data_IF_452256549363
#
_entry.id   IF_452256549363
#
_cell.length_a   1.000
_cell.length_b   1.000
_cell.length_c   1.000
_cell.angle_alpha   90.00
_cell.angle_beta   90.00
_cell.angle_gamma   90.00
#
_symmetry.space_group_name_H-M   'P 1'
#
loop_
_entity.id
_entity.type
_entity.pdbx_description
1 polymer ?
#
# COMPACT_ATOMS: atom_id res chain seq x y z
N UNK A 1 23.67 11.60 18.06
CA UNK A 1 23.01 10.23 17.54
C UNK A 1 20.91 11.21 17.80
N UNK A 2 21.18 11.51 16.33
CA UNK A 2 19.63 11.53 16.61
C UNK A 2 19.17 11.98 14.78
N UNK A 3 19.62 12.23 13.74
CA UNK A 3 19.14 12.50 12.63
C UNK A 3 18.89 11.64 12.08
N UNK A 4 18.41 10.00 12.43
CA UNK A 4 17.54 8.93 11.47
C UNK A 4 16.07 9.11 11.82
N UNK A 5 15.97 9.76 13.06
CA UNK A 5 14.10 9.46 13.48
C UNK A 5 13.51 10.55 12.71
N UNK A 6 14.14 11.54 12.89
CA UNK A 6 13.70 12.79 12.54
C UNK A 6 13.17 12.98 11.04
N UNK A 7 14.31 12.05 9.99
CA UNK A 7 13.97 12.17 8.84
C UNK A 7 12.94 10.87 8.40
N UNK A 8 13.13 9.89 8.45
CA UNK A 8 12.07 9.06 8.91
C UNK A 8 10.64 9.50 8.82
N UNK A 9 10.58 10.33 9.94
CA UNK A 9 9.04 10.32 10.34
C UNK A 9 9.13 11.74 8.95
N UNK A 10 9.66 12.43 9.15
CA UNK A 10 9.14 13.49 8.10
C UNK A 10 9.04 13.09 6.19
N UNK A 11 9.52 11.87 6.32
CA UNK A 11 9.39 11.15 4.64
C UNK A 11 8.03 10.79 4.86
N UNK A 12 7.40 9.76 6.35
CA UNK A 12 6.54 9.41 6.83
C UNK A 12 4.62 10.46 6.28
N UNK A 13 5.27 11.39 6.97
CA UNK A 13 4.43 12.51 7.07
C UNK A 13 3.95 13.18 5.11
N UNK A 14 5.14 13.30 4.94
CA UNK A 14 4.95 13.82 3.16
C UNK A 14 4.18 12.26 2.57
N UNK A 15 4.40 10.65 2.90
CA UNK A 15 4.06 10.33 2.17
C UNK A 15 2.53 10.13 2.02
N UNK A 16 2.00 9.97 3.53
CA UNK A 16 0.85 10.04 4.68
C UNK A 16 0.41 11.40 3.56
N UNK A 17 0.71 12.60 3.66
CA UNK A 17 0.22 13.64 2.66
C UNK A 17 -0.37 13.57 1.27
N UNK A 18 0.21 12.93 0.48
CA UNK A 18 0.00 12.38 -0.67
C UNK A 18 -0.65 11.35 -0.99
N UNK A 19 -0.83 10.10 0.13
CA UNK A 19 -1.82 9.51 -0.03
C UNK A 19 -3.20 10.18 0.26
N UNK A 20 -3.62 10.95 1.14
CA UNK A 20 -4.25 11.58 2.00
C UNK A 20 -4.75 12.30 0.13
N UNK A 21 -3.96 13.55 -0.12
CA UNK A 21 -3.89 13.86 -1.28
C UNK A 21 -4.51 13.21 -2.65
N UNK A 22 -4.18 12.27 -2.72
CA UNK A 22 -4.90 11.03 -3.79
C UNK A 22 -6.37 10.75 -3.40
N UNK A 23 -6.72 10.07 -2.46
CA UNK A 23 -7.72 9.83 -1.66
C UNK A 23 -8.67 11.26 -1.85
N UNK A 24 -8.15 12.02 -1.48
CA UNK A 24 -9.05 13.07 -2.05
C UNK A 24 -10.16 13.43 -3.22
N UNK A 25 -8.52 13.18 -4.86
CA UNK A 25 -9.01 13.67 -5.73
C UNK A 25 -9.68 12.23 -6.01
N UNK A 26 -9.64 11.21 -5.97
CA UNK A 26 -10.19 10.32 -6.50
C UNK A 26 -11.79 10.23 -6.21
N UNK A 27 -12.30 11.12 -5.37
CA UNK A 27 -13.78 11.44 -5.13
C UNK A 27 -14.65 10.46 -4.74
N UNK A 28 -15.45 10.53 -3.31
CA UNK A 28 -16.00 9.61 -2.88
C UNK A 28 -16.15 8.01 -2.60
N UNK A 29 -15.97 7.40 -3.05
CA UNK A 29 -15.74 5.63 -3.04
C UNK A 29 -14.92 5.44 -1.53
N UNK A 30 -14.12 5.99 -1.01
CA UNK A 30 -12.70 5.58 0.10
C UNK A 30 -12.88 6.47 1.01
N UNK A 31 -13.05 5.69 2.27
CA UNK A 31 -12.99 5.68 3.24
C UNK A 31 -11.32 6.12 3.58
N UNK A 32 -10.89 7.24 3.66
CA UNK A 32 -9.60 7.25 4.28
C UNK A 32 -8.71 7.59 5.02
N UNK A 33 -9.80 7.29 6.39
CA UNK A 33 -9.01 6.58 7.76
C UNK A 33 -8.73 5.30 7.62
N UNK A 34 -10.01 4.91 6.99
CA UNK A 34 -8.80 3.23 6.80
C UNK A 34 -7.95 3.09 5.64
N UNK A 35 -8.27 3.89 4.54
CA UNK A 35 -7.30 3.24 3.17
C UNK A 35 -5.52 3.65 3.84
N UNK A 36 -5.89 5.25 4.18
CA UNK A 36 -4.07 5.64 4.53
C UNK A 36 -3.58 4.87 5.36
N UNK A 37 -3.79 4.47 6.94
CA UNK A 37 -3.33 3.66 7.24
C UNK A 37 -3.28 2.08 7.22
N UNK A 38 -4.13 1.80 5.75
CA UNK A 38 -3.64 0.31 5.31
C UNK A 38 -2.56 1.06 4.68
N UNK A 39 -2.59 1.50 3.35
CA UNK A 39 -1.44 1.81 2.51
C UNK A 39 -0.15 2.49 3.05
N UNK A 40 -0.21 2.88 4.42
CA UNK A 40 1.38 3.28 5.12
C UNK A 40 1.69 1.46 5.61
N UNK A 41 0.58 0.64 6.16
CA UNK A 41 1.57 -0.03 6.79
C UNK A 41 2.07 -1.12 5.33
N UNK A 42 1.33 -1.16 4.40
CA UNK A 42 1.52 -2.25 3.08
C UNK A 42 3.14 -1.86 2.72
N UNK A 43 3.47 -0.52 2.78
CA UNK A 43 4.51 0.46 1.96
C UNK A 43 5.56 0.09 3.39
N UNK A 44 5.43 0.07 4.74
CA UNK A 44 6.30 -0.44 5.46
C UNK A 44 6.91 -2.10 5.73
N UNK A 45 5.88 -2.61 5.40
CA UNK A 45 5.73 -4.14 5.55
C UNK A 45 5.93 -4.79 4.55
N UNK A 46 5.47 -4.83 3.19
CA UNK A 46 5.35 -5.39 2.24
C UNK A 46 6.39 -4.81 1.04
N UNK A 47 6.48 -3.57 0.83
CA UNK A 47 7.31 -2.83 -0.13
C UNK A 47 8.95 -3.01 0.29
N UNK A 48 9.37 -2.51 1.54
CA UNK A 48 10.38 -2.17 2.28
C UNK A 48 11.26 -3.82 1.56
N UNK A 49 10.67 -4.64 1.92
CA UNK A 49 11.26 -6.06 1.11
C UNK A 49 11.68 -5.96 -0.24
N UNK A 50 11.01 -5.33 -1.09
CA UNK A 50 10.90 -4.90 -2.37
C UNK A 50 11.84 -3.77 -2.92
N UNK A 51 13.11 -4.13 -2.69
CA UNK A 51 13.80 -3.13 -2.75
C UNK A 51 14.56 -2.77 -4.46
N UNK A 52 13.46 -3.20 -4.97
CA UNK A 52 13.45 -2.87 -6.71
C UNK A 52 12.27 -1.93 -7.10
N UNK A 53 12.00 -1.26 -6.54
CA UNK A 53 10.62 -0.55 -7.27
C UNK A 53 10.92 0.55 -6.86
N UNK A 54 10.91 1.96 -7.98
CA UNK A 54 10.80 2.95 -7.71
C UNK A 54 9.65 3.64 -6.40
N UNK A 55 10.18 4.26 -5.29
CA UNK A 55 9.19 4.71 -4.67
C UNK A 55 7.94 5.24 -5.08
N UNK A 56 7.40 5.96 -6.00
CA UNK A 56 6.30 6.78 -6.61
C UNK A 56 5.83 5.05 -6.71
N UNK A 57 5.97 3.98 -7.30
CA UNK A 57 4.95 2.81 -7.79
C UNK A 57 4.78 2.16 -6.39
N UNK A 58 5.77 2.26 -5.34
CA UNK A 58 5.15 1.70 -4.10
C UNK A 58 4.45 2.25 -3.07
N UNK A 59 4.30 3.88 -3.39
CA UNK A 59 3.19 4.80 -2.94
C UNK A 59 2.09 4.31 -4.05
N UNK A 60 2.19 4.31 -4.82
CA UNK A 60 0.81 4.18 -5.93
C UNK A 60 0.29 2.95 -5.34
N UNK A 61 0.97 1.27 -5.37
CA UNK A 61 0.93 0.68 -5.52
C UNK A 61 -0.13 0.18 -4.16
N UNK A 62 0.45 0.77 -3.33
CA UNK A 62 0.10 0.61 -1.73
C UNK A 62 -1.08 1.14 -1.54
N UNK A 63 -1.09 2.56 -2.09
CA UNK A 63 -2.64 3.19 -2.32
C UNK A 63 -3.74 1.83 -2.88
N UNK A 64 -3.63 1.37 -4.06
CA UNK A 64 -4.02 0.65 -5.10
C UNK A 64 -4.48 -0.69 -3.94
N UNK A 65 -3.82 -1.05 -3.02
CA UNK A 65 -3.96 -2.49 -2.67
C UNK A 65 -4.87 -1.80 -1.48
N UNK A 66 -4.52 -1.03 -0.76
CA UNK A 66 -5.51 -0.83 0.46
C UNK A 66 -6.47 -0.45 -0.04
N UNK A 67 -7.15 0.47 -1.76
CA UNK A 67 -8.52 0.24 -1.98
C UNK A 67 -9.02 -0.83 -2.11
N UNK A 68 -8.48 -1.65 -2.57
CA UNK A 68 -8.93 -3.10 -2.66
C UNK A 68 -9.23 -3.74 -1.28
N UNK A 69 -8.76 -3.88 -0.52
CA UNK A 69 -8.70 -4.47 1.25
C UNK A 69 -9.73 -3.37 2.09
N UNK A 70 -10.02 -1.99 1.63
CA UNK A 70 -11.22 -1.74 2.32
C UNK A 70 -12.40 -1.17 1.76
N UNK A 71 -12.05 -1.36 0.42
CA UNK A 71 -13.47 -1.48 -0.72
C UNK A 71 -14.33 -2.39 -0.48
N UNK A 72 -15.48 -2.68 0.33
CA UNK A 72 -16.52 -3.49 0.84
C UNK A 72 -16.75 -3.97 -0.89
N UNK A 73 -17.38 -3.19 -2.19
CA UNK A 73 -17.28 -3.48 -3.42
C UNK A 73 -16.06 -3.96 -4.17
N UNK A 74 -14.85 -4.06 -3.61
CA UNK A 74 -13.57 -3.83 -4.52
C UNK A 74 -13.52 -2.71 -5.22
N UNK A 75 -11.77 -2.15 -5.65
CA UNK A 75 -11.65 -1.66 -6.18
C UNK A 75 -11.87 -1.40 -8.08
N UNK A 76 -12.64 -0.65 -8.54
CA UNK A 76 -12.99 -1.08 -9.86
C UNK A 76 -11.80 -0.27 -10.97
N UNK A 77 -11.74 -0.89 -12.14
CA UNK A 77 -11.14 -0.37 -13.38
C UNK A 77 -11.34 1.42 -13.32
N UNK A 78 -11.84 1.67 -12.90
CA UNK A 78 -12.74 3.43 -13.08
C UNK A 78 -11.34 3.97 -11.67
N UNK A 79 -11.70 3.33 -10.88
CA UNK A 79 -10.58 3.94 -9.83
C UNK A 79 -8.89 3.53 -10.04
N UNK A 80 -8.73 2.40 -11.09
CA UNK A 80 -7.54 2.21 -11.50
C UNK A 80 -7.53 3.29 -12.58
N UNK A 81 -7.55 3.66 -13.38
CA UNK A 81 -7.79 4.65 -14.17
C UNK A 81 -7.40 6.39 -13.19
N UNK A 82 -8.37 6.29 -12.30
CA UNK A 82 -8.29 7.70 -11.95
C UNK A 82 -6.88 8.11 -11.05
N UNK A 83 -6.58 6.98 -10.47
CA UNK A 83 -5.44 6.22 -10.08
C UNK A 83 -3.84 6.57 -10.81
N UNK A 84 -4.15 6.03 -12.04
CA UNK A 84 -2.92 5.86 -13.32
C UNK A 84 -2.91 7.90 -13.42
N UNK A 85 -3.77 8.35 -13.64
CA UNK A 85 -4.16 9.95 -14.17
C UNK A 85 -3.71 10.41 -12.76
N UNK A 86 -4.00 10.35 -11.74
CA UNK A 86 -3.54 11.21 -10.67
C UNK A 86 -1.96 10.93 -10.04
N UNK A 87 -1.43 9.76 -10.13
CA UNK A 87 0.21 9.28 -9.77
C UNK A 87 0.90 9.15 -11.22
N UNK A 88 0.07 9.24 -12.03
CA UNK A 88 1.23 9.16 -13.40
C UNK A 88 1.63 7.69 -13.38
N UNK A 89 1.59 6.71 -12.64
CA UNK A 89 1.93 5.49 -12.95
C UNK A 89 0.61 4.53 -13.72
N UNK A 90 1.85 3.74 -14.76
CA UNK A 90 0.78 3.30 -15.84
C UNK A 90 -0.07 1.89 -15.13
N UNK A 91 -1.27 2.03 -15.26
CA UNK A 91 -2.34 1.00 -14.67
C UNK A 91 -1.45 -0.61 -14.66
N UNK A 92 -0.96 -0.96 -16.13
CA UNK A 92 -0.48 -2.00 -15.78
C UNK A 92 0.97 -2.22 -15.05
N UNK A 93 1.79 -1.38 -14.85
CA UNK A 93 2.71 -1.53 -13.82
C UNK A 93 1.73 -1.98 -12.04
N UNK A 94 0.99 -0.83 -11.95
CA UNK A 94 0.18 -1.61 -10.60
C UNK A 94 -0.44 -2.90 -10.62
N UNK A 95 -1.20 -3.15 -11.37
CA UNK A 95 -1.60 -4.90 -12.06
C UNK A 95 0.13 -5.93 -11.61
N UNK A 96 0.94 -5.52 -12.31
CA UNK A 96 1.98 -6.62 -12.17
C UNK A 96 2.45 -6.66 -10.87
N UNK A 97 2.42 -4.98 -10.32
CA UNK A 97 2.82 -4.94 -8.97
C UNK A 97 1.73 -6.04 -7.82
N UNK A 98 0.87 -5.73 -8.37
CA UNK A 98 -0.64 -6.36 -7.30
C UNK A 98 -0.35 -8.32 -7.40
N UNK A 99 0.00 -8.03 -8.22
CA UNK A 99 0.25 -9.71 -8.16
C UNK A 99 1.52 -10.53 -7.64
N UNK A 100 2.46 -9.45 -7.35
CA UNK A 100 3.90 -10.00 -6.50
C UNK A 100 3.61 -9.76 -5.35
N UNK A 101 2.59 -8.71 -4.96
CA UNK A 101 2.48 -8.27 -3.12
C UNK A 101 1.22 -9.33 -2.85
N UNK A 102 0.58 -9.66 -3.68
CA UNK A 102 -0.45 -10.79 -2.92
C UNK A 102 -0.09 -12.08 -2.74
N UNK A 103 0.88 -12.52 -3.63
CA UNK A 103 2.07 -13.33 -3.15
C UNK A 103 2.82 -13.36 -1.89
N UNK A 104 3.20 -11.77 -2.28
CA UNK A 104 4.08 -11.51 -0.44
C UNK A 104 2.82 -11.60 0.84
N UNK A 105 2.33 -11.03 0.80
CA UNK A 105 0.78 -11.19 1.68
C UNK A 105 0.34 -12.34 1.88
N UNK A 106 0.17 -13.46 1.30
CA UNK A 106 0.00 -14.69 1.00
C UNK A 106 0.90 -15.35 1.66
N UNK A 107 2.09 -14.99 1.65
CA UNK A 107 3.49 -16.15 1.90
C UNK A 107 3.45 -15.53 3.63
N UNK A 108 3.61 -14.48 4.21
CA UNK A 108 2.92 -13.49 5.33
C UNK A 108 2.40 -14.22 6.43
N UNK A 109 1.03 -14.32 6.01
CA UNK A 109 -0.25 -15.07 6.78
C UNK A 109 0.53 -16.78 6.89
N UNK A 110 0.95 -17.33 5.59
CA UNK A 110 1.00 -18.56 6.30
C UNK A 110 2.23 -18.72 6.99
N UNK A 111 3.61 -17.66 7.04
CA UNK A 111 4.36 -17.42 8.33
C UNK A 111 3.43 -17.67 9.51
N UNK A 112 2.70 -16.73 9.88
CA UNK A 112 1.99 -16.28 10.82
C UNK A 112 1.20 -17.16 11.26
N UNK A 113 1.08 -17.67 10.77
CA UNK A 113 -0.12 -18.97 11.17
C UNK A 113 0.70 -20.63 11.30
N UNK A 114 1.67 -20.39 11.12
CA UNK A 114 2.99 -21.97 10.98
C UNK A 114 3.54 -21.38 12.41
N UNK A 115 3.56 -20.25 12.84
CA UNK A 115 4.46 -19.80 14.37
C UNK A 115 3.13 -20.60 15.59
N UNK A 116 1.76 -20.16 15.10
CA UNK A 116 0.81 -20.21 16.04
C UNK A 116 0.58 -21.87 16.07
N UNK A 117 1.10 -22.70 15.58
CA UNK A 117 0.80 -23.95 15.34
C UNK A 117 1.78 -24.90 16.51
N UNK A 118 2.77 -24.16 16.71
CA UNK A 118 3.68 -24.71 17.22
C UNK A 118 3.75 -24.27 18.95
N UNK A 119 3.02 -23.86 19.38
CA UNK A 119 2.56 -23.84 20.79
C UNK A 119 2.03 -25.14 22.08
N UNK A 120 2.02 -26.41 21.24
CA UNK A 120 1.05 -27.22 22.20
C UNK A 120 2.29 -28.65 22.23
N UNK A 121 2.91 -28.02 23.25
CA UNK A 121 3.45 -29.49 23.78
C UNK A 121 2.91 -29.35 25.77
#
# INVERSE_FOLDING_TARGET
VGGASTVAVAVDSKVEGVLVNWCRRMEVAVDERRVVPTAMELLGGCFDRMTNLPFRISVTASLWMALRLCSSGGATGQDLRKLEQISGVPAKLLLATESRLARAVKRRRSRDNREEGLAEC
#
